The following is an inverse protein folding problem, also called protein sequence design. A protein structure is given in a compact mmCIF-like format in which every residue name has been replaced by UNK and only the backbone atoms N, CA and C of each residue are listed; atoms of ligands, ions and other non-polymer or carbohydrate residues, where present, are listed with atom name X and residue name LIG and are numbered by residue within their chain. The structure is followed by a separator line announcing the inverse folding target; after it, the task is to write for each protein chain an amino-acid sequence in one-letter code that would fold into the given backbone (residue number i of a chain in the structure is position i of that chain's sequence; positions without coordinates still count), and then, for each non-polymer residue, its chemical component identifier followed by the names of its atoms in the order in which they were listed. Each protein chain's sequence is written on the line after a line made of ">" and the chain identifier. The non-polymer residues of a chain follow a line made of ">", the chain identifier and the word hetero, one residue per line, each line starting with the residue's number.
data_IF_962687519701
#
_entry.id   IF_962687519701
#
_cell.length_a   1.000
_cell.length_b   1.000
_cell.length_c   1.000
_cell.angle_alpha   90.00
_cell.angle_beta   90.00
_cell.angle_gamma   90.00
#
_symmetry.space_group_name_H-M   'P 1'
#
loop_
_entity.id
_entity.type
_entity.pdbx_description
1 polymer ?
#
# COMPACT_ATOMS: atom_id res chain seq x y z
N UNK A 1 11.78 -0.52 -12.81
CA UNK A 1 10.84 -0.76 -12.59
C UNK A 1 9.99 0.56 -12.02
N UNK A 2 8.82 1.21 -12.93
CA UNK A 2 8.37 2.64 -12.81
C UNK A 2 6.83 2.10 -11.75
N UNK A 3 7.72 2.31 -10.41
CA UNK A 3 6.01 2.47 -9.24
C UNK A 3 5.17 3.43 -9.66
N UNK A 4 3.77 3.10 -9.88
CA UNK A 4 2.75 3.78 -10.15
C UNK A 4 1.70 3.41 -9.21
N UNK A 5 1.32 4.23 -8.51
CA UNK A 5 0.11 4.16 -7.26
C UNK A 5 -1.63 4.24 -8.06
N UNK A 6 -2.40 3.53 -7.76
CA UNK A 6 -3.28 3.90 -8.58
C UNK A 6 -3.75 5.16 -7.69
N UNK A 7 -5.05 6.03 -8.10
CA UNK A 7 -5.75 6.86 -6.99
C UNK A 7 -6.16 6.08 -6.35
N UNK A 8 -7.60 4.90 -6.27
CA UNK A 8 -7.73 4.34 -5.20
C UNK A 8 -6.78 4.16 -4.44
N UNK A 9 -5.37 3.54 -4.46
CA UNK A 9 -5.03 2.81 -3.62
C UNK A 9 -4.48 4.14 -2.46
N UNK A 10 -4.35 5.38 -3.40
CA UNK A 10 -3.84 6.47 -2.55
C UNK A 10 -4.86 7.29 -1.49
N UNK A 11 -6.03 6.98 -2.00
CA UNK A 11 -7.39 7.02 -1.46
C UNK A 11 -7.47 6.44 -0.39
N UNK A 12 -7.15 5.41 -0.27
CA UNK A 12 -7.05 4.44 0.76
C UNK A 12 -6.18 4.45 1.82
N UNK A 13 -4.99 4.74 1.66
CA UNK A 13 -3.78 4.82 2.44
C UNK A 13 -4.04 6.49 3.46
N UNK A 14 -4.70 7.17 2.29
CA UNK A 14 -5.27 8.72 3.22
C UNK A 14 -6.17 8.48 4.48
N UNK A 15 -7.39 7.30 3.84
CA UNK A 15 -8.24 7.12 4.99
C UNK A 15 -7.81 6.37 6.04
N UNK A 16 -6.88 4.94 5.82
CA UNK A 16 -6.13 5.17 6.82
C UNK A 16 -5.08 5.62 8.11
N UNK A 17 -4.74 6.26 7.14
CA UNK A 17 -3.52 7.62 7.36
C UNK A 17 -5.07 8.30 9.05
N UNK A 18 -5.92 8.86 8.36
CA UNK A 18 -6.60 10.06 8.94
C UNK A 18 -7.43 9.01 10.23
N UNK A 19 -7.68 7.46 10.19
CA UNK A 19 -8.13 6.62 11.00
C UNK A 19 -7.23 6.71 12.53
N UNK A 20 -6.01 6.44 12.14
CA UNK A 20 -4.80 5.66 12.83
C UNK A 20 -4.13 7.27 13.61
N UNK A 21 -4.55 8.61 12.62
CA UNK A 21 -4.22 9.66 13.29
C UNK A 21 -5.22 10.19 14.53
N UNK A 22 -6.47 10.01 14.13
CA UNK A 22 -7.65 10.31 15.00
C UNK A 22 -7.93 9.57 16.15
N UNK A 23 -7.37 7.86 16.18
CA UNK A 23 -7.62 7.20 17.02
C UNK A 23 -6.22 6.30 17.76
N UNK A 24 -5.14 7.02 17.79
CA UNK A 24 -3.83 6.61 17.76
C UNK A 24 -2.67 7.79 18.34
N UNK A 25 -3.23 9.20 17.79
CA UNK A 25 -2.59 10.78 17.95
C UNK A 25 -1.76 10.34 16.55
N UNK A 26 -1.45 11.76 15.76
CA UNK A 26 -0.59 12.00 14.58
C UNK A 26 0.16 10.92 14.05
N UNK A 27 1.24 10.98 15.18
CA UNK A 27 2.27 10.14 15.00
C UNK A 27 2.29 9.07 14.65
N UNK A 28 1.41 8.29 14.99
CA UNK A 28 0.79 6.34 14.59
C UNK A 28 0.01 7.04 13.38
N UNK A 29 -0.56 7.76 12.63
CA UNK A 29 -0.68 8.11 11.30
C UNK A 29 0.44 8.30 10.70
N UNK A 30 1.45 8.91 10.98
CA UNK A 30 2.53 9.07 9.93
C UNK A 30 3.49 7.93 10.23
N UNK A 31 3.88 6.96 11.55
CA UNK A 31 4.79 5.88 11.22
C UNK A 31 4.02 4.88 10.09
N UNK A 32 2.79 4.88 9.95
CA UNK A 32 1.82 4.12 8.67
C UNK A 32 2.53 4.74 7.59
N UNK A 33 2.46 5.74 7.34
CA UNK A 33 2.74 6.42 5.88
C UNK A 33 4.34 6.17 5.90
N UNK A 34 4.85 6.08 6.74
CA UNK A 34 6.86 5.64 6.43
C UNK A 34 6.70 4.16 6.50
N UNK A 35 5.80 3.59 6.87
CA UNK A 35 5.75 2.24 6.53
C UNK A 35 5.57 1.69 5.31
N UNK A 36 4.37 1.95 4.57
CA UNK A 36 3.74 2.03 3.14
C UNK A 36 4.73 2.74 2.33
N UNK A 37 5.47 3.98 2.73
CA UNK A 37 6.48 4.42 1.84
C UNK A 37 7.68 2.96 1.76
N UNK A 38 8.79 2.66 3.02
CA UNK A 38 9.36 1.58 2.92
C UNK A 38 8.91 -0.04 1.79
N UNK A 39 7.79 0.02 1.97
CA UNK A 39 7.18 -1.54 1.53
C UNK A 39 7.15 -0.82 -0.16
N UNK A 40 6.70 -0.01 -0.55
CA UNK A 40 6.35 0.88 -1.85
C UNK A 40 7.85 0.58 -2.44
N UNK A 41 8.99 1.01 -1.74
CA UNK A 41 10.32 0.98 -2.30
C UNK A 41 11.13 -0.17 -2.19
N UNK A 42 10.97 -1.29 -1.37
CA UNK A 42 10.58 -2.87 -1.16
C UNK A 42 10.47 -3.30 -2.40
N UNK A 43 9.08 -2.97 -2.88
CA UNK A 43 8.59 -3.95 -4.19
C UNK A 43 9.29 -3.43 -5.51
N UNK A 44 9.82 -1.93 -5.29
CA UNK A 44 10.34 -1.37 -6.73
C UNK A 44 11.85 -2.19 -7.05
N UNK A 45 12.52 -2.77 -5.55
CA UNK A 45 13.62 -3.15 -5.52
C UNK A 45 13.17 -5.04 -5.97
N UNK A 46 12.39 -5.70 -5.30
CA UNK A 46 11.53 -6.80 -5.77
C UNK A 46 10.39 -6.94 -5.95
N UNK A 47 9.76 -6.57 -7.46
CA UNK A 47 9.11 -6.67 -7.73
C UNK A 47 8.15 -7.99 -7.79
N UNK A 48 8.76 -9.43 -7.64
CA UNK A 48 8.09 -10.38 -7.95
C UNK A 48 8.24 -11.14 -5.96
N UNK A 49 8.21 -10.02 -5.18
CA UNK A 49 8.02 -10.42 -3.40
C UNK A 49 6.49 -10.40 -3.45
N UNK A 50 6.38 -11.19 -2.88
CA UNK A 50 4.61 -12.10 -2.06
C UNK A 50 3.97 -12.82 -2.86
N UNK A 51 2.85 -13.70 -2.29
CA UNK A 51 2.48 -14.83 -2.66
C UNK A 51 1.36 -14.54 -4.12
N UNK A 52 1.59 -14.45 -5.40
CA UNK A 52 0.76 -14.26 -6.39
C UNK A 52 -0.81 -14.50 -5.59
N UNK A 53 -1.89 -14.06 -6.01
CA UNK A 53 -3.34 -13.98 -5.67
C UNK A 53 -4.00 -14.23 -6.64
N UNK A 54 -4.46 -15.20 -7.24
CA UNK A 54 -5.88 -15.65 -7.51
C UNK A 54 -7.30 -14.99 -7.51
N UNK A 55 -7.57 -13.68 -8.40
CA UNK A 55 -8.77 -13.04 -8.02
C UNK A 55 -9.60 -13.32 -9.78
N UNK A 56 -10.90 -13.72 -8.87
CA UNK A 56 -11.91 -13.88 -10.23
C UNK A 56 -12.12 -12.42 -11.07
N UNK A 57 -11.36 -11.52 -10.39
CA UNK A 57 -11.50 -10.17 -10.80
C UNK A 57 -10.62 -9.99 -11.94
N UNK A 58 -10.71 -9.78 -13.21
CA UNK A 58 -9.40 -9.39 -14.47
C UNK A 58 -8.75 -8.25 -14.35
N UNK A 59 -9.29 -6.86 -13.51
CA UNK A 59 -9.07 -5.82 -12.57
C UNK A 59 -7.72 -6.11 -11.63
N UNK A 60 -7.63 -7.41 -10.98
CA UNK A 60 -6.73 -7.89 -10.24
C UNK A 60 -6.16 -8.74 -10.77
N UNK A 61 -5.93 -8.89 -11.94
CA UNK A 61 -4.83 -9.86 -12.53
C UNK A 61 -2.97 -8.89 -11.56
N UNK A 62 -2.04 -9.88 -11.57
CA UNK A 62 -0.94 -9.90 -10.54
C UNK A 62 -0.45 -9.34 -9.75
N UNK A 63 -1.68 -9.29 -8.54
CA UNK A 63 -1.63 -8.91 -7.29
C UNK A 63 -0.99 -10.09 -6.42
N UNK A 64 0.03 -9.48 -5.52
CA UNK A 64 0.72 -10.29 -4.39
C UNK A 64 0.65 -9.63 -3.67
N UNK A 65 0.43 -10.67 -2.03
CA UNK A 65 0.65 -10.64 -0.31
C UNK A 65 1.80 -10.87 -0.13
#
# INVERSE_FOLDING_TARGET
>A
MKLAVKPAARNDMLLQLSYLAEHGGEELGLRFLRAAEQSLTRLLEYPNSGTPKTFGNSNLVGVRS
#
